data_IF_351155387773
#
_entry.id   IF_351155387773
#
_cell.length_a   1.000
_cell.length_b   1.000
_cell.length_c   1.000
_cell.angle_alpha   90.00
_cell.angle_beta   90.00
_cell.angle_gamma   90.00
#
_symmetry.space_group_name_H-M   'P 1'
#
loop_
_entity.id
_entity.type
_entity.pdbx_description
1 polymer ?
#
# COMPACT_ATOMS: atom_id res chain seq x y z
N UNK A 1 0.73 26.46 20.06
CA UNK A 1 -0.61 26.57 19.04
C UNK A 1 -1.16 27.36 18.05
N UNK A 2 -0.01 28.54 17.54
CA UNK A 2 -0.77 29.33 16.02
C UNK A 2 -0.07 28.17 14.97
N UNK A 3 -0.65 28.79 14.25
CA UNK A 3 -1.70 28.26 12.42
C UNK A 3 0.29 28.96 12.19
N UNK A 4 0.58 27.40 11.26
CA UNK A 4 2.13 27.66 11.05
C UNK A 4 1.86 28.54 9.07
N UNK A 5 2.75 29.51 9.21
CA UNK A 5 2.87 30.16 7.54
C UNK A 5 3.39 28.62 6.69
N UNK A 6 2.79 28.83 5.19
CA UNK A 6 4.21 27.72 4.36
C UNK A 6 5.64 28.21 4.54
N UNK A 7 5.99 29.27 4.63
CA UNK A 7 7.08 30.22 4.54
C UNK A 7 7.94 28.86 6.04
N UNK A 8 7.22 28.95 6.90
CA UNK A 8 7.72 28.46 8.32
C UNK A 8 7.53 26.77 8.20
N UNK A 9 7.04 26.50 7.27
CA UNK A 9 6.88 25.24 7.15
C UNK A 9 7.94 24.78 6.02
N UNK A 10 8.46 25.26 5.13
CA UNK A 10 9.45 25.27 4.10
C UNK A 10 10.16 25.44 4.90
N UNK A 11 10.80 26.30 6.07
CA UNK A 11 12.11 26.40 6.60
C UNK A 11 12.70 25.42 7.21
N UNK A 12 11.36 24.84 8.18
CA UNK A 12 11.71 23.53 9.00
C UNK A 12 12.09 22.59 8.78
N UNK A 13 11.35 22.04 7.38
CA UNK A 13 11.51 21.10 6.39
C UNK A 13 12.29 20.68 5.55
N UNK A 14 12.41 21.85 5.36
CA UNK A 14 13.32 21.47 4.26
C UNK A 14 15.06 21.61 4.99
N UNK A 15 15.10 22.72 6.02
CA UNK A 15 16.24 22.62 6.90
C UNK A 15 16.69 21.17 7.45
N UNK A 16 15.36 20.20 7.85
CA UNK A 16 15.86 19.12 8.23
C UNK A 16 16.33 18.01 6.99
N UNK A 17 16.02 18.26 6.22
CA UNK A 17 16.12 17.60 5.13
C UNK A 17 17.61 17.76 4.71
N UNK A 18 17.97 19.02 4.58
CA UNK A 18 19.53 19.69 4.90
C UNK A 18 20.15 19.22 5.99
N UNK A 19 20.07 19.06 7.25
CA UNK A 19 20.06 18.75 7.97
C UNK A 19 20.75 19.94 8.65
N UNK A 20 20.01 20.77 8.85
CA UNK A 20 20.01 22.09 9.54
C UNK A 20 19.50 21.97 10.83
N UNK A 21 18.68 21.46 10.96
CA UNK A 21 17.37 21.19 11.69
C UNK A 21 17.42 19.94 12.62
N UNK A 22 17.88 19.86 13.80
CA UNK A 22 18.30 18.31 14.59
C UNK A 22 17.01 17.48 14.91
N UNK A 23 17.12 16.16 14.88
CA UNK A 23 15.92 15.15 14.99
C UNK A 23 15.70 15.57 16.49
N UNK A 24 16.08 16.13 17.50
CA UNK A 24 15.01 16.44 18.37
C UNK A 24 14.13 17.59 18.75
N UNK A 25 14.87 19.01 17.66
CA UNK A 25 13.72 19.91 16.87
C UNK A 25 12.75 19.73 16.29
N UNK A 26 12.66 18.65 15.19
CA UNK A 26 11.79 18.02 14.60
C UNK A 26 11.11 16.86 15.33
N UNK A 27 11.19 16.72 16.54
CA UNK A 27 10.71 15.60 17.12
C UNK A 27 9.40 16.25 17.65
N UNK A 28 10.42 17.30 18.73
CA UNK A 28 9.28 18.22 18.75
C UNK A 28 8.10 18.95 18.47
N UNK A 29 8.50 19.45 16.84
CA UNK A 29 7.58 19.41 16.06
C UNK A 29 6.79 18.85 15.83
N UNK A 30 6.86 17.66 15.25
CA UNK A 30 6.23 16.36 14.87
C UNK A 30 5.17 15.55 16.15
N UNK A 31 5.55 16.17 17.65
CA UNK A 31 4.77 15.93 18.55
C UNK A 31 3.89 17.00 19.21
N UNK A 32 4.12 18.05 18.40
CA UNK A 32 3.30 19.18 19.14
C UNK A 32 1.50 19.29 17.63
N UNK A 33 2.30 18.45 16.21
CA UNK A 33 1.43 18.28 15.34
C UNK A 33 0.38 17.07 16.58
N UNK A 34 0.59 16.22 16.70
CA UNK A 34 0.32 14.73 17.08
C UNK A 34 -0.82 15.60 18.00
N UNK A 35 -0.20 16.34 19.11
CA UNK A 35 -1.40 16.62 20.20
C UNK A 35 -2.52 18.25 19.73
N UNK A 36 -1.63 18.95 19.03
CA UNK A 36 -2.57 20.33 18.45
C UNK A 36 -3.63 19.83 17.11
N UNK A 37 -2.56 18.62 16.39
CA UNK A 37 -3.46 18.87 14.73
C UNK A 37 -2.80 20.07 13.59
N UNK A 38 -3.64 20.13 12.70
CA UNK A 38 -3.06 20.82 11.40
C UNK A 38 -4.24 21.53 11.26
N UNK A 39 -4.35 22.48 10.56
CA UNK A 39 -5.19 22.88 9.71
C UNK A 39 -5.50 22.52 8.02
N UNK A 40 -6.10 22.29 7.42
CA UNK A 40 -6.21 21.83 5.97
C UNK A 40 -5.16 23.16 5.32
N UNK A 41 -5.10 24.05 5.26
CA UNK A 41 -3.82 24.95 4.89
C UNK A 41 -2.74 24.06 4.96
N UNK A 42 -2.09 24.29 6.47
CA UNK A 42 -1.18 23.34 6.58
C UNK A 42 -0.62 22.30 6.44
N UNK A 43 -1.57 21.37 6.19
CA UNK A 43 -1.88 19.99 5.41
C UNK A 43 -1.29 20.10 4.28
N UNK A 44 -2.33 20.91 3.30
CA UNK A 44 -1.83 21.10 1.73
C UNK A 44 -0.33 21.75 1.58
N UNK A 45 0.18 22.42 2.47
CA UNK A 45 1.04 22.95 2.13
C UNK A 45 2.03 22.23 2.71
N UNK A 46 2.20 21.42 3.72
CA UNK A 46 3.16 20.74 3.95
C UNK A 46 3.23 19.12 2.64
N UNK A 47 1.53 19.20 2.49
CA UNK A 47 1.63 17.81 1.52
C UNK A 47 2.32 18.45 0.02
N UNK A 48 2.18 20.02 -0.21
CA UNK A 48 3.44 20.38 -1.16
C UNK A 48 4.84 19.80 -1.26
N UNK A 49 5.20 20.60 0.36
CA UNK A 49 6.48 20.66 0.39
C UNK A 49 7.27 18.88 0.28
N UNK A 50 6.46 17.72 0.93
CA UNK A 50 6.76 16.47 0.59
C UNK A 50 7.04 15.84 -0.92
N UNK A 51 5.89 16.46 -1.43
CA UNK A 51 6.00 16.41 -2.92
C UNK A 51 6.90 17.00 -3.50
N UNK A 52 7.31 17.87 -3.27
CA UNK A 52 8.52 18.82 -4.23
C UNK A 52 9.66 18.40 -3.51
N UNK A 53 10.15 18.17 -2.56
CA UNK A 53 11.15 17.44 -2.06
C UNK A 53 12.36 16.45 -2.37
N UNK A 54 11.38 15.84 -4.06
CA UNK A 54 12.46 14.70 -4.39
C UNK A 54 11.35 14.19 -6.22
N UNK A 55 11.67 13.53 -6.73
CA UNK A 55 11.42 13.59 -8.06
C UNK A 55 9.34 13.27 -8.15
N UNK A 56 8.58 13.53 -9.40
CA UNK A 56 7.57 13.34 -8.94
C UNK A 56 7.56 12.74 -10.94
N UNK A 57 7.03 11.43 -10.74
CA UNK A 57 6.93 10.61 -12.17
C UNK A 57 5.99 10.98 -13.04
N UNK A 58 6.50 11.26 -14.27
CA UNK A 58 5.02 11.35 -15.17
C UNK A 58 5.01 10.30 -15.90
N UNK A 59 3.71 9.91 -16.61
CA UNK A 59 3.38 9.02 -17.46
C UNK A 59 2.16 8.53 -18.47
N UNK A 60 2.23 10.78 -18.59
CA UNK A 60 1.21 11.17 -19.60
C UNK A 60 1.38 10.71 -20.76
N UNK A 61 2.51 9.93 -20.73
CA UNK A 61 2.39 9.17 -22.84
C UNK A 61 2.04 8.14 -22.60
N UNK A 62 1.74 7.32 -21.44
CA UNK A 62 0.88 6.06 -20.97
C UNK A 62 -0.72 6.18 -21.36
N UNK A 63 -1.43 5.71 -22.45
CA UNK A 63 -2.42 5.94 -22.64
C UNK A 63 -3.38 5.01 -21.76
N UNK A 64 -4.38 5.68 -21.42
CA UNK A 64 -5.74 5.59 -20.24
C UNK A 64 -5.35 6.06 -19.01
N UNK A 65 -6.46 5.82 -17.82
CA UNK A 65 -6.17 6.28 -16.45
C UNK A 65 -5.50 5.22 -15.60
N UNK A 66 -4.14 5.84 -15.24
CA UNK A 66 -3.26 5.26 -14.35
C UNK A 66 -3.78 4.74 -13.04
N UNK A 67 -4.15 3.52 -12.05
CA UNK A 67 -5.02 3.59 -10.75
C UNK A 67 -3.81 3.31 -10.00
N UNK A 68 -3.67 4.07 -8.91
CA UNK A 68 -2.92 3.26 -7.87
C UNK A 68 -4.03 2.77 -6.77
N UNK A 69 -3.59 1.96 -5.57
CA UNK A 69 -4.11 1.46 -4.64
C UNK A 69 -3.04 1.20 -3.10
N UNK A 70 -3.27 2.27 -2.61
CA UNK A 70 -3.00 2.32 -1.03
C UNK A 70 -3.33 1.51 -0.23
N UNK A 71 -3.01 0.73 0.77
CA UNK A 71 -3.16 -0.05 1.50
C UNK A 71 -2.60 0.32 2.77
N UNK A 72 -2.99 0.78 3.99
CA UNK A 72 -2.82 1.25 5.58
C UNK A 72 -2.13 0.78 6.57
N UNK A 73 -2.27 -0.69 5.66
CA UNK A 73 -1.54 -1.94 6.34
C UNK A 73 -2.22 -2.62 7.03
N UNK A 74 -1.44 -4.10 7.16
CA UNK A 74 -2.27 -5.34 8.39
C UNK A 74 -1.74 -6.47 8.20
N UNK A 75 -2.38 -7.42 8.75
CA UNK A 75 -1.55 -8.65 8.78
C UNK A 75 -1.65 -9.68 7.68
N UNK A 76 -1.15 -10.21 6.72
CA UNK A 76 -1.42 -10.93 5.75
C UNK A 76 -2.06 -10.45 4.78
N UNK A 77 -1.74 -9.14 4.66
CA UNK A 77 -2.23 -8.44 3.57
C UNK A 77 -1.39 -8.42 1.74
N UNK A 78 -1.66 -9.59 1.32
CA UNK A 78 -1.59 -9.66 0.02
C UNK A 78 -2.17 -9.14 -0.97
N UNK A 79 -3.36 -7.88 -1.22
CA UNK A 79 -4.33 -7.71 -1.55
C UNK A 79 -3.80 -7.17 -2.78
N UNK A 80 -2.82 -6.40 -2.97
CA UNK A 80 -1.92 -5.83 -4.18
C UNK A 80 -1.27 -6.73 -5.06
N UNK A 81 -1.04 -7.82 -4.33
CA UNK A 81 -0.46 -9.19 -5.81
C UNK A 81 -1.54 -9.74 -6.38
N UNK A 82 -2.87 -9.61 -6.15
CA UNK A 82 -4.19 -9.80 -6.33
C UNK A 82 -4.91 -8.88 -7.51
N UNK A 83 -4.94 -7.79 -6.83
CA UNK A 83 -6.13 -6.85 -7.20
C UNK A 83 -5.03 -6.24 -8.87
N UNK A 84 -3.21 -5.85 -8.59
CA UNK A 84 -3.10 -5.27 -9.72
C UNK A 84 -2.89 -6.08 -11.19
N UNK A 85 -2.69 -7.35 -10.95
CA UNK A 85 -3.22 -8.19 -11.99
C UNK A 85 -4.24 -8.15 -12.95
N UNK A 86 -5.68 -8.37 -11.31
CA UNK A 86 -6.74 -8.18 -12.07
C UNK A 86 -7.35 -6.87 -12.91
N UNK A 87 -6.85 -5.68 -12.24
CA UNK A 87 -6.96 -4.41 -13.07
C UNK A 87 -6.60 -4.36 -14.23
N UNK A 88 -5.00 -4.73 -13.84
CA UNK A 88 -4.40 -4.97 -15.58
C UNK A 88 -4.96 -5.36 -17.02
N UNK A 89 -5.27 -6.65 -16.17
CA UNK A 89 -6.13 -7.82 -17.07
C UNK A 89 -7.34 -6.90 -17.94
N UNK A 90 -7.53 -6.27 -17.40
CA UNK A 90 -8.48 -5.22 -17.93
C UNK A 90 -8.54 -4.44 -18.33
N UNK A 91 -7.17 -3.86 -18.78
CA UNK A 91 -6.60 -2.45 -19.78
C UNK A 91 -6.53 -1.66 -18.71
N UNK A 92 -6.52 -1.49 -17.40
CA UNK A 92 -6.33 0.19 -16.52
C UNK A 92 -5.27 -0.10 -16.35
N UNK A 93 -4.18 0.81 -16.64
CA UNK A 93 -2.43 0.94 -15.69
C UNK A 93 -2.71 0.93 -14.54
N UNK A 94 -2.12 0.07 -13.95
CA UNK A 94 -1.61 0.17 -12.50
C UNK A 94 -0.15 0.48 -12.17
N UNK A 95 0.08 1.34 -11.58
CA UNK A 95 1.54 1.96 -10.81
C UNK A 95 1.30 1.91 -9.67
N UNK A 96 2.13 0.79 -8.90
CA UNK A 96 2.35 0.10 -7.54
C UNK A 96 4.10 0.56 -7.31
N UNK A 97 4.07 1.50 -6.55
CA UNK A 97 5.06 2.05 -5.69
C UNK A 97 4.99 1.99 -4.12
N UNK A 98 5.64 1.33 -3.35
CA UNK A 98 5.47 0.56 -1.83
C UNK A 98 6.93 1.13 -1.16
N UNK A 99 6.97 1.62 0.26
CA UNK A 99 7.87 1.13 0.73
C UNK A 99 7.85 0.31 1.62
N UNK A 100 6.95 -0.42 1.22
CA UNK A 100 6.62 -1.39 2.61
C UNK A 100 6.00 -2.66 2.12
N UNK A 101 5.84 -4.03 2.50
CA UNK A 101 4.86 -4.83 1.95
C UNK A 101 4.84 -5.45 0.52
N UNK A 102 5.84 -4.93 0.07
CA UNK A 102 6.46 -6.16 -1.58
C UNK A 102 7.44 -7.06 -1.25
N UNK A 103 7.94 -6.92 0.45
CA UNK A 103 8.71 -8.44 0.59
C UNK A 103 8.31 -9.53 0.17
N UNK A 104 6.53 -9.84 0.16
CA UNK A 104 6.46 -10.86 -0.29
C UNK A 104 7.02 -11.56 -1.41
N UNK A 105 7.18 -10.27 -2.28
CA UNK A 105 7.14 -10.63 -3.49
C UNK A 105 9.00 -11.06 -3.84
N UNK A 106 9.68 -10.95 -2.67
CA UNK A 106 10.69 -11.55 -2.98
C UNK A 106 11.17 -12.90 -2.37
N UNK A 107 10.32 -13.52 -2.01
CA UNK A 107 10.01 -14.80 -1.93
C UNK A 107 9.80 -15.78 -3.47
N UNK A 108 9.58 -14.92 -4.49
CA UNK A 108 9.26 -15.42 -5.90
C UNK A 108 10.97 -15.40 -6.15
N UNK A 109 11.51 -16.62 -6.15
CA UNK A 109 12.73 -16.48 -6.34
C UNK A 109 13.03 -15.66 -7.92
N UNK A 110 14.39 -15.44 -7.78
CA UNK A 110 14.46 -13.89 -9.18
C UNK A 110 13.78 -12.58 -8.80
N UNK A 111 12.76 -12.41 -8.70
CA UNK A 111 12.14 -11.89 -8.62
C UNK A 111 12.81 -10.08 -7.76
N UNK A 112 12.80 -9.32 -9.12
CA UNK A 112 13.41 -7.74 -8.57
C UNK A 112 12.32 -6.80 -7.91
N UNK A 113 12.38 -6.19 -6.62
CA UNK A 113 11.25 -5.09 -6.34
C UNK A 113 12.09 -3.83 -6.47
N UNK A 114 12.94 -3.56 -7.01
CA UNK A 114 14.01 -2.49 -7.06
C UNK A 114 14.07 -2.15 -8.62
N UNK A 115 13.44 -1.53 -9.32
CA UNK A 115 13.57 -1.09 -10.66
C UNK A 115 13.44 0.42 -10.95
N UNK A 116 14.73 0.59 -11.79
CA UNK A 116 14.83 2.15 -12.37
C UNK A 116 13.76 2.93 -12.93
N UNK A 117 13.47 4.22 -13.06
CA UNK A 117 12.11 4.88 -12.99
C UNK A 117 11.90 4.64 -15.15
N UNK A 118 13.22 4.04 -15.94
CA UNK A 118 12.87 3.99 -16.97
C UNK A 118 12.37 2.71 -17.23
N UNK A 119 12.93 1.73 -16.22
CA UNK A 119 12.59 -0.01 -16.60
C UNK A 119 10.44 0.66 -16.14
N UNK A 120 10.44 0.89 -14.59
CA UNK A 120 9.36 0.91 -14.60
C UNK A 120 8.17 1.78 -15.60
N UNK A 121 8.58 2.58 -16.26
CA UNK A 121 7.90 3.02 -17.61
C UNK A 121 7.95 1.95 -18.91
N UNK A 122 8.67 1.40 -19.36
CA UNK A 122 8.56 0.24 -19.94
C UNK A 122 8.10 -0.54 -19.77
N UNK A 123 8.35 -1.01 -18.71
CA UNK A 123 7.11 -2.03 -18.07
C UNK A 123 5.99 -1.92 -17.93
N UNK A 124 5.62 -0.51 -17.57
CA UNK A 124 3.88 0.01 -17.17
C UNK A 124 3.60 -0.27 -19.08
N UNK A 125 4.27 0.44 -20.06
CA UNK A 125 4.01 0.41 -21.36
C UNK A 125 3.87 -0.91 -21.62
N UNK A 126 4.68 -2.09 -21.78
CA UNK A 126 4.57 -3.21 -22.32
C UNK A 126 3.53 -4.10 -21.85
N UNK A 127 3.38 -4.40 -20.28
CA UNK A 127 2.18 -5.08 -19.60
C UNK A 127 1.31 -4.47 -18.91
N UNK A 128 1.09 -3.15 -18.74
CA UNK A 128 0.27 -2.11 -17.81
C UNK A 128 0.17 -2.49 -16.58
N UNK A 129 1.41 -2.87 -16.26
CA UNK A 129 1.51 -2.85 -14.65
C UNK A 129 2.94 -2.64 -14.10
N UNK A 130 3.05 -2.56 -12.90
CA UNK A 130 4.15 -2.19 -12.04
C UNK A 130 3.96 -2.85 -10.86
N UNK A 131 4.64 -3.40 -9.67
CA UNK A 131 4.60 -3.47 -8.72
C UNK A 131 6.39 -3.52 -7.97
N UNK A 132 7.02 -1.68 -7.28
CA UNK A 132 8.29 -1.75 -7.37
C UNK A 132 8.14 -0.67 -5.85
N UNK A 133 9.53 -1.36 -5.41
CA UNK A 133 9.90 -0.76 -4.33
C UNK A 133 9.28 0.62 -4.77
N UNK A 134 9.71 1.78 -3.38
CA UNK A 134 9.98 3.03 -3.92
C UNK A 134 11.38 3.69 -3.97
N UNK A 135 11.44 4.16 -5.09
CA UNK A 135 13.19 5.36 -5.19
C UNK A 135 13.45 6.00 -4.30
N UNK A 136 14.76 6.22 -4.13
CA UNK A 136 15.41 6.78 -3.24
C UNK A 136 14.85 8.23 -3.51
N UNK A 137 14.70 8.93 -4.78
CA UNK A 137 14.33 10.03 -4.72
C UNK A 137 12.83 10.28 -5.03
N UNK A 138 12.21 9.51 -4.66
CA UNK A 138 10.53 9.73 -4.54
C UNK A 138 10.13 10.06 -3.26
N UNK A 139 10.26 11.67 -2.87
CA UNK A 139 9.86 11.89 -1.68
C UNK A 139 10.72 11.67 -0.73
N UNK A 140 11.85 12.06 -1.04
CA UNK A 140 13.00 11.65 0.01
C UNK A 140 12.56 12.61 1.99
N UNK A 141 12.06 13.42 1.64
CA UNK A 141 11.62 14.21 2.84
C UNK A 141 10.51 13.17 3.37
N UNK A 142 10.04 12.40 3.07
CA UNK A 142 8.81 11.56 4.17
C UNK A 142 9.40 10.03 4.46
N UNK A 143 10.40 10.01 3.65
CA UNK A 143 11.12 8.63 4.33
C UNK A 143 12.42 9.06 5.25
N UNK A 144 12.70 10.28 5.56
CA UNK A 144 13.35 10.68 6.73
C UNK A 144 12.59 10.77 7.98
N UNK A 145 11.12 11.84 7.35
CA UNK A 145 10.50 12.07 8.42
C UNK A 145 9.60 10.46 9.19
N UNK A 146 9.53 9.77 8.01
CA UNK A 146 8.65 8.45 8.74
C UNK A 146 9.67 7.86 9.52
N UNK A 147 11.02 7.54 9.08
CA UNK A 147 11.81 6.75 9.99
C UNK A 147 12.37 7.34 11.44
N UNK A 148 11.79 8.74 11.36
CA UNK A 148 11.96 9.75 13.26
C UNK A 148 10.79 9.30 13.86
N UNK A 149 9.43 9.19 13.11
CA UNK A 149 8.41 8.87 13.24
C UNK A 149 8.20 7.89 14.35
N UNK A 150 8.62 6.94 13.18
CA UNK A 150 8.57 5.31 13.68
C UNK A 150 9.48 5.32 15.31
N UNK A 151 10.17 6.05 15.62
CA UNK A 151 10.99 5.85 17.16
C UNK A 151 10.51 7.01 17.96
N UNK A 152 9.40 8.32 17.72
CA UNK A 152 9.07 9.27 18.47
C UNK A 152 7.52 8.88 18.81
N UNK A 153 7.05 7.77 18.84
CA UNK A 153 5.59 7.89 18.93
C UNK A 153 4.77 8.64 18.35
N UNK A 154 5.39 8.82 16.92
CA UNK A 154 4.73 10.18 16.25
C UNK A 154 4.05 9.84 14.78
N UNK A 155 3.79 8.58 14.85
CA UNK A 155 3.25 7.69 13.98
C UNK A 155 1.60 7.36 13.36
N UNK A 156 0.90 7.80 14.39
CA UNK A 156 -0.36 7.89 14.60
C UNK A 156 -1.43 8.82 14.46
N UNK A 157 -0.80 10.06 13.87
CA UNK A 157 -0.94 11.33 13.74
C UNK A 157 -1.72 11.19 12.24
N UNK A 158 -3.02 11.54 12.48
CA UNK A 158 -3.86 11.92 11.36
C UNK A 158 -3.56 12.33 10.18
N UNK A 159 -3.08 14.02 10.56
CA UNK A 159 -2.66 14.65 9.65
C UNK A 159 -1.27 14.51 8.87
N UNK A 160 -0.50 13.79 9.50
CA UNK A 160 1.05 13.23 9.15
C UNK A 160 0.71 11.93 8.11
N UNK A 161 0.40 11.22 8.56
CA UNK A 161 -0.56 9.83 8.02
C UNK A 161 -0.89 10.33 6.35
N UNK A 162 -1.92 10.95 6.36
CA UNK A 162 -2.24 11.83 5.00
C UNK A 162 -1.69 12.51 4.39
N UNK A 163 -0.61 13.21 5.17
CA UNK A 163 0.54 14.35 3.85
C UNK A 163 1.78 13.10 3.27
N UNK A 164 2.19 11.44 4.25
CA UNK A 164 3.07 10.89 4.22
C UNK A 164 2.38 9.76 2.96
N UNK A 165 1.19 9.62 2.78
CA UNK A 165 0.29 8.52 2.15
C UNK A 165 0.14 9.62 0.72
N UNK A 166 -0.59 10.51 0.59
CA UNK A 166 -0.39 11.43 -0.45
C UNK A 166 0.46 11.98 -1.46
N UNK A 167 1.40 12.51 -0.43
CA UNK A 167 2.77 12.44 -1.05
C UNK A 167 3.01 11.91 -2.00
N UNK A 168 3.30 10.87 -1.62
CA UNK A 168 4.46 9.67 -2.73
C UNK A 168 2.92 9.23 -3.98
N UNK A 169 1.53 9.45 -3.33
CA UNK A 169 1.02 8.18 -4.06
C UNK A 169 0.22 9.52 -5.47
N UNK A 170 0.84 11.20 -5.51
CA UNK A 170 0.77 11.83 -6.38
C UNK A 170 2.21 11.89 -7.03
N UNK A 171 3.41 11.95 -6.13
CA UNK A 171 4.76 11.66 -6.83
C UNK A 171 4.86 10.02 -7.78
N UNK A 172 4.08 9.47 -7.55
CA UNK A 172 4.34 8.06 -8.15
C UNK A 172 3.32 8.25 -9.96
N UNK A 173 2.94 9.10 -9.50
CA UNK A 173 2.47 9.72 -11.28
C UNK A 173 0.49 8.99 -11.41
N UNK A 174 0.23 8.50 -10.88
CA UNK A 174 -1.07 7.28 -10.47
C UNK A 174 -2.27 9.30 -10.47
N UNK A 175 -3.10 9.11 -11.53
CA UNK A 175 -4.27 10.01 -12.16
C UNK A 175 -5.17 9.96 -11.04
N UNK A 176 -5.38 8.35 -10.58
CA UNK A 176 -6.89 7.80 -9.53
C UNK A 176 -6.08 7.07 -8.40
N UNK A 177 -7.06 7.27 -7.15
CA UNK A 177 -5.88 6.81 -6.34
C UNK A 177 -7.48 6.22 -5.18
N UNK A 178 -7.19 5.03 -4.97
CA UNK A 178 -7.71 3.86 -4.29
C UNK A 178 -6.63 3.98 -2.89
N UNK A 179 -7.89 3.90 -1.91
CA UNK A 179 -6.68 3.94 -0.69
C UNK A 179 -8.38 3.04 0.39
N UNK A 180 -7.30 1.88 0.84
CA UNK A 180 -8.05 0.50 1.57
C UNK A 180 -7.45 1.09 2.77
N UNK A 181 -8.43 1.76 3.56
CA UNK A 181 -8.27 2.05 5.10
C UNK A 181 -8.75 0.83 5.98
N UNK A 182 -7.29 0.36 6.42
CA UNK A 182 -7.90 -1.12 7.45
C UNK A 182 -7.88 -0.59 8.84
N UNK A 183 -8.89 -0.93 9.45
CA UNK A 183 -9.62 -1.17 10.33
C UNK A 183 -9.75 -1.90 11.70
N UNK A 184 -9.68 -2.25 13.15
CA UNK A 184 -9.33 -2.62 13.83
C UNK A 184 -8.14 -3.48 14.55
N UNK A 185 -7.92 -4.06 14.93
CA UNK A 185 -6.70 -4.62 15.80
C UNK A 185 -5.62 -5.03 15.21
N UNK A 186 -5.45 -5.59 14.23
CA UNK A 186 -4.18 -5.43 13.62
C UNK A 186 -3.75 -4.44 12.14
N UNK A 187 -4.87 -3.25 12.46
CA UNK A 187 -4.60 -2.30 11.48
C UNK A 187 -3.84 -0.87 12.60
N UNK A 188 -3.16 -0.15 11.72
CA UNK A 188 -2.84 1.24 12.13
C UNK A 188 -4.10 2.01 13.33
N UNK A 189 -5.20 1.76 12.43
CA UNK A 189 -6.45 2.85 13.08
C UNK A 189 -6.81 1.64 13.27
N UNK A 190 -7.67 1.97 14.71
CA UNK A 190 -8.33 1.32 15.90
C UNK A 190 -9.98 1.47 15.38
N UNK A 191 -10.60 2.70 15.12
CA UNK A 191 -11.68 3.20 15.31
C UNK A 191 -12.29 3.24 13.67
N UNK A 192 -13.46 3.41 13.65
CA UNK A 192 -13.76 3.76 12.65
C UNK A 192 -14.39 5.32 12.35
N UNK A 193 -14.15 5.65 13.48
CA UNK A 193 -14.29 7.36 13.40
C UNK A 193 -12.64 7.74 12.74
N UNK A 194 -11.83 7.75 13.40
CA UNK A 194 -10.51 7.81 13.17
C UNK A 194 -9.91 7.76 11.47
N UNK A 195 -10.35 6.14 11.15
CA UNK A 195 -10.44 6.30 10.01
C UNK A 195 -11.25 6.97 8.93
N UNK A 196 -12.34 6.85 9.08
CA UNK A 196 -13.57 8.21 8.04
C UNK A 196 -12.53 10.19 8.46
N UNK A 197 -12.21 9.75 9.43
CA UNK A 197 -12.04 11.34 9.28
C UNK A 197 -10.42 11.39 8.45
N UNK A 198 -9.43 10.53 8.34
CA UNK A 198 -8.20 10.16 7.44
C UNK A 198 -8.90 10.11 6.00
N UNK A 199 -9.75 9.20 6.01
CA UNK A 199 -10.58 9.05 4.60
C UNK A 199 -11.08 10.12 3.78
N UNK A 200 -11.60 11.31 4.65
CA UNK A 200 -12.42 12.75 4.39
C UNK A 200 -10.97 13.85 3.74
N UNK A 201 -9.66 13.63 4.85
CA UNK A 201 -8.72 14.15 4.67
C UNK A 201 -8.03 13.80 3.77
N UNK A 202 -8.27 12.36 3.46
CA UNK A 202 -7.26 12.43 1.67
C UNK A 202 -7.47 12.45 0.38
N UNK A 203 -8.98 12.67 0.98
CA UNK A 203 -10.06 13.28 -0.44
C UNK A 203 -9.89 14.17 -0.53
N UNK A 204 -9.87 15.22 0.47
CA UNK A 204 -9.65 16.73 0.32
C UNK A 204 -7.88 17.28 0.09
N UNK A 205 -7.29 16.27 0.10
CA UNK A 205 -5.93 16.31 -0.71
C UNK A 205 -5.77 16.03 -2.06
N UNK A 206 -6.65 15.03 -2.44
CA UNK A 206 -7.21 14.38 -3.81
C UNK A 206 -7.62 15.64 -4.56
N UNK A 207 -8.46 16.22 -3.80
CA UNK A 207 -9.18 17.48 -4.56
C UNK A 207 -8.01 18.52 -4.60
N UNK A 208 -7.57 19.00 -3.90
CA UNK A 208 -6.72 19.97 -4.04
C UNK A 208 -5.35 19.86 -5.22
N UNK A 209 -5.42 18.50 -5.11
CA UNK A 209 -4.31 18.72 -6.34
C UNK A 209 -4.76 17.83 -8.02
N UNK A 210 -6.38 17.84 -8.03
CA UNK A 210 -7.05 17.42 -9.06
C UNK A 210 -7.12 15.76 -9.28
N UNK A 211 -6.79 15.19 -7.97
CA UNK A 211 -6.56 13.87 -8.00
C UNK A 211 -7.72 13.06 -7.89
N UNK A 212 -8.92 12.40 -8.35
CA UNK A 212 -9.91 11.25 -8.10
C UNK A 212 -9.23 10.39 -6.91
N UNK A 213 -9.88 10.78 -5.38
CA UNK A 213 -9.38 9.68 -4.52
C UNK A 213 -10.53 9.29 -4.31
N UNK A 214 -11.06 8.10 -3.61
CA UNK A 214 -11.91 6.98 -3.15
C UNK A 214 -10.93 6.13 -2.22
N UNK A 215 -11.81 6.25 -1.06
CA UNK A 215 -11.48 5.68 0.25
C UNK A 215 -12.14 4.51 0.75
N UNK A 216 -11.62 3.07 1.38
CA UNK A 216 -12.99 2.27 1.45
C UNK A 216 -12.01 1.67 2.87
N UNK A 217 -13.46 1.82 3.66
CA UNK A 217 -12.65 1.25 5.15
C UNK A 217 -12.97 -0.51 5.22
N UNK A 218 -11.83 -1.50 5.59
CA UNK A 218 -12.15 -2.70 5.67
C UNK A 218 -11.86 -2.99 7.02
N UNK A 219 -12.15 -4.38 7.33
CA UNK A 219 -11.65 -5.08 8.29
C UNK A 219 -10.39 -5.43 8.77
N UNK A 220 -9.49 -5.55 9.87
CA UNK A 220 -8.24 -5.66 10.15
C UNK A 220 -8.56 -6.19 11.98
N UNK A 221 -9.64 -6.99 12.11
CA UNK A 221 -9.58 -7.29 13.41
C UNK A 221 -9.31 -9.14 13.63
N UNK A 222 -9.10 -9.88 12.16
CA UNK A 222 -8.48 -11.07 11.60
C UNK A 222 -7.49 -10.70 10.74
N UNK A 223 -6.78 -11.55 10.59
CA UNK A 223 -5.62 -11.65 9.34
C UNK A 223 -6.40 -11.83 8.22
N UNK A 224 -6.00 -11.47 7.11
CA UNK A 224 -6.46 -11.32 5.59
C UNK A 224 -6.16 -12.75 5.19
N UNK A 225 -6.84 -13.44 4.68
CA UNK A 225 -6.80 -14.69 4.44
C UNK A 225 -6.56 -16.01 5.36
N UNK A 226 -5.96 -17.14 4.92
CA UNK A 226 -5.43 -18.23 5.34
C UNK A 226 -4.09 -18.25 5.85
N UNK A 227 -3.41 -17.42 4.77
CA UNK A 227 -2.20 -17.63 5.27
C UNK A 227 -1.31 -16.51 5.13
N UNK A 228 -0.28 -16.46 6.40
CA UNK A 228 0.58 -15.54 6.97
C UNK A 228 1.79 -15.82 6.73
N UNK A 229 2.73 -15.43 6.02
CA UNK A 229 4.14 -15.12 5.78
C UNK A 229 4.11 -14.94 4.25
N UNK A 230 5.68 -15.57 4.24
CA UNK A 230 6.03 -14.56 2.33
C UNK A 230 5.56 -15.52 1.51
N UNK A 231 6.50 -16.86 1.36
CA UNK A 231 6.13 -17.65 0.56
C UNK A 231 4.37 -18.51 0.13
N UNK A 232 3.64 -18.25 1.56
CA UNK A 232 2.54 -18.89 1.91
C UNK A 232 1.71 -18.13 1.20
N UNK A 233 2.04 -16.54 1.68
CA UNK A 233 0.76 -15.53 0.86
C UNK A 233 0.50 -15.54 -0.41
N UNK A 234 1.74 -15.47 -0.75
CA UNK A 234 1.80 -15.84 -2.91
C UNK A 234 1.34 -16.98 -3.28
N UNK A 235 1.15 -17.98 -2.72
CA UNK A 235 0.03 -19.32 -3.32
C UNK A 235 -0.98 -19.33 -3.28
N UNK A 236 -1.07 -18.34 -1.85
CA UNK A 236 -2.64 -18.26 -1.73
C UNK A 236 -3.25 -16.83 -2.43
N UNK A 237 -2.50 -15.92 -2.95
CA UNK A 237 -2.61 -14.94 -4.33
C UNK A 237 -2.72 -15.39 -5.53
N UNK A 238 -1.93 -16.37 -5.64
CA UNK A 238 -2.09 -17.80 -6.63
C UNK A 238 -3.45 -18.39 -6.79
N UNK A 239 -3.75 -18.94 -6.32
CA UNK A 239 -4.91 -19.79 -5.69
C UNK A 239 -6.44 -18.64 -6.34
N UNK A 240 -6.40 -17.75 -5.45
CA UNK A 240 -7.56 -16.15 -5.95
C UNK A 240 -7.49 -16.19 -7.30
N UNK A 241 -6.15 -15.75 -7.97
CA UNK A 241 -6.19 -15.63 -9.39
C UNK A 241 -6.73 -16.43 -10.20
N UNK A 242 -6.79 -18.00 -9.63
CA UNK A 242 -6.55 -19.09 -10.45
C UNK A 242 -8.41 -19.17 -9.99
N UNK A 243 -8.66 -18.80 -9.02
CA UNK A 243 -10.52 -18.71 -8.88
C UNK A 243 -10.53 -20.48 -8.29
N UNK A 244 -9.46 -20.52 -7.35
CA UNK A 244 -9.76 -22.22 -6.51
C UNK A 244 -10.27 -21.94 -5.20
N UNK A 245 -10.31 -20.40 -4.88
CA UNK A 245 -10.69 -19.88 -3.13
C UNK A 245 -12.16 -18.79 -3.47
N UNK A 246 -12.72 -19.42 -2.72
CA UNK A 246 -13.75 -18.39 -2.44
C UNK A 246 -13.84 -18.08 -0.76
N UNK A 247 -13.48 -17.05 -0.20
CA UNK A 247 -13.12 -16.78 0.85
C UNK A 247 -13.25 -15.26 0.87
N UNK A 248 -13.51 -14.71 2.46
CA UNK A 248 -13.37 -13.69 2.62
C UNK A 248 -12.18 -12.27 1.82
N UNK A 249 -11.08 -12.97 2.11
CA UNK A 249 -9.62 -12.34 0.90
C UNK A 249 -10.17 -12.35 -0.46
N UNK A 250 -10.41 -13.34 -1.22
CA UNK A 250 -10.90 -12.80 -2.33
C UNK A 250 -12.12 -11.94 -2.50
N UNK A 251 -13.30 -12.57 -2.13
CA UNK A 251 -14.23 -10.88 -1.72
C UNK A 251 -13.87 -9.69 -1.63
N UNK A 252 -13.13 -9.76 -0.72
CA UNK A 252 -12.38 -8.08 -0.67
C UNK A 252 -11.55 -7.75 -1.83
N UNK A 253 -10.70 -8.50 -2.36
CA UNK A 253 -10.05 -8.39 -3.88
C UNK A 253 -11.12 -7.97 -4.80
N UNK A 254 -12.01 -9.13 -4.82
CA UNK A 254 -13.31 -8.65 -6.26
C UNK A 254 -13.90 -6.73 -5.82
N UNK A 255 -13.92 -6.58 -4.67
CA UNK A 255 -14.67 -5.16 -4.27
C UNK A 255 -13.89 -4.38 -4.60
N UNK A 256 -12.56 -4.63 -4.10
CA UNK A 256 -11.45 -3.05 -4.53
C UNK A 256 -10.81 -3.45 -5.76
N UNK A 257 -11.09 -4.40 -6.43
CA UNK A 257 -10.39 -4.59 -7.93
C UNK A 257 -11.69 -3.36 -8.99
N UNK A 258 -12.89 -3.95 -7.96
CA UNK A 258 -13.96 -3.45 -9.23
C UNK A 258 -14.07 -1.97 -8.89
N UNK A 259 -13.56 -1.40 -7.88
CA UNK A 259 -13.24 0.06 -7.69
C UNK A 259 -12.52 0.64 -8.54
N UNK A 260 -11.23 0.21 -8.55
CA UNK A 260 -10.39 0.71 -8.92
C UNK A 260 -10.49 0.49 -10.55
N UNK A 261 -11.22 -0.36 -11.46
CA UNK A 261 -11.75 -0.80 -12.43
C UNK A 261 -12.95 0.20 -13.08
N UNK A 262 -13.92 0.19 -11.85
CA UNK A 262 -14.57 1.56 -12.32
C UNK A 262 -14.03 3.17 -12.46
N UNK A 263 -13.23 3.00 -11.60
CA UNK A 263 -12.35 4.39 -11.87
C UNK A 263 -11.15 4.52 -13.15
N UNK A 264 -11.04 3.62 -13.44
CA UNK A 264 -10.21 3.49 -14.28
C UNK A 264 -10.85 3.56 -15.83
N UNK A 265 -11.86 2.98 -16.21
CA UNK A 265 -12.79 2.77 -17.69
C UNK A 265 -14.00 3.65 -17.21
N UNK A 266 -14.20 4.96 -15.82
CA UNK A 266 -15.34 5.35 -16.03
C UNK A 266 -16.18 4.81 -16.20
N UNK A 267 -16.66 3.36 -16.06
CA UNK A 267 -17.91 2.53 -15.68
C UNK A 267 -18.08 2.50 -14.46
N UNK A 268 -19.61 1.86 -14.19
CA UNK A 268 -20.00 1.34 -12.71
C UNK A 268 -20.18 0.60 -12.30
N UNK A 269 -19.81 0.45 -10.84
CA UNK A 269 -19.26 -0.78 -10.20
C UNK A 269 -19.45 -2.03 -10.22
N UNK A 270 -21.04 -2.24 -10.69
CA UNK A 270 -21.58 -3.17 -11.06
C UNK A 270 -21.01 -3.67 -12.04
N UNK A 271 -21.08 -3.16 -13.31
CA UNK A 271 -19.97 -3.41 -14.24
C UNK A 271 -18.81 -3.80 -14.43
N UNK A 272 -18.06 -2.81 -13.02
CA UNK A 272 -17.14 -3.41 -13.02
C UNK A 272 -16.72 -4.44 -12.55
N UNK A 273 -17.39 -4.88 -11.63
CA UNK A 273 -17.23 -6.57 -11.04
C UNK A 273 -17.50 -7.45 -11.48
N UNK A 274 -18.14 -7.30 -12.63
CA UNK A 274 -18.73 -8.44 -13.59
C UNK A 274 -17.62 -8.57 -14.22
N UNK A 275 -16.35 -7.87 -15.32
CA UNK A 275 -15.58 -8.06 -15.60
C UNK A 275 -14.76 -8.05 -14.53
N UNK A 276 -14.39 -7.91 -13.50
CA UNK A 276 -13.44 -8.60 -12.51
C UNK A 276 -13.72 -9.99 -12.73
N UNK A 277 -15.00 -10.37 -12.25
CA UNK A 277 -15.34 -11.75 -11.39
C UNK A 277 -14.98 -12.56 -12.93
N UNK A 278 -15.15 -12.23 -14.21
CA UNK A 278 -15.03 -12.94 -15.52
C UNK A 278 -13.50 -12.63 -15.96
N UNK A 279 -12.45 -12.08 -15.61
CA UNK A 279 -11.36 -12.15 -15.47
C UNK A 279 -10.36 -12.95 -14.94
N UNK A 280 -10.86 -13.36 -13.54
CA UNK A 280 -10.59 -14.81 -12.55
C UNK A 280 -10.88 -15.55 -12.88
N UNK A 281 -12.47 -15.98 -13.46
CA UNK A 281 -12.62 -16.78 -14.75
C UNK A 281 -12.34 -17.53 -15.69
N UNK A 282 -11.56 -17.00 -16.43
CA UNK A 282 -11.56 -17.41 -17.76
C UNK A 282 -9.44 -16.94 -17.72
N UNK A 283 -9.17 -17.14 -16.42
CA UNK A 283 -7.86 -16.70 -16.27
C UNK A 283 -6.89 -15.79 -16.61
N UNK A 284 -7.35 -14.61 -17.16
CA UNK A 284 -7.08 -13.50 -17.63
C UNK A 284 -5.57 -12.62 -16.31
N UNK A 285 -6.64 -12.58 -15.54
CA UNK A 285 -5.91 -12.10 -14.12
C UNK A 285 -4.58 -12.91 -14.29
N UNK A 286 -4.95 -14.33 -13.71
CA UNK A 286 -3.56 -15.48 -13.62
C UNK A 286 -2.51 -14.92 -14.64
N UNK A 287 -3.13 -15.01 -15.78
CA UNK A 287 -2.06 -14.79 -16.76
C UNK A 287 -1.22 -13.48 -16.49
N UNK A 288 -1.87 -12.51 -16.60
CA UNK A 288 -1.15 -11.23 -16.29
C UNK A 288 -0.35 -11.57 -14.96
N UNK A 289 -0.43 -11.96 -14.07
CA UNK A 289 0.75 -12.04 -13.03
C UNK A 289 1.87 -12.56 -12.91
N UNK A 290 1.29 -13.88 -13.80
CA UNK A 290 2.61 -14.94 -14.11
C UNK A 290 3.67 -13.79 -15.57
N UNK A 291 2.94 -12.69 -16.36
CA UNK A 291 3.56 -11.82 -17.22
C UNK A 291 4.10 -11.14 -16.55
N UNK A 292 3.68 -10.43 -15.25
CA UNK A 292 4.01 -9.38 -14.52
C UNK A 292 5.66 -10.27 -13.53
N UNK A 293 5.50 -11.11 -13.32
CA UNK A 293 6.21 -11.87 -12.23
C UNK A 293 7.61 -11.99 -12.74
N UNK A 294 7.17 -12.57 -14.63
CA UNK A 294 8.50 -12.62 -15.18
C UNK A 294 8.99 -11.81 -16.02
N UNK A 295 8.81 -10.56 -16.14
CA UNK A 295 8.99 -9.06 -16.26
C UNK A 295 10.07 -8.75 -15.27
N UNK A 296 9.70 -8.66 -13.78
CA UNK A 296 10.28 -8.34 -13.36
C UNK A 296 11.45 -9.64 -12.57
N UNK A 297 11.78 -10.24 -13.48
CA UNK A 297 12.97 -11.94 -12.95
C UNK A 297 12.49 -12.94 -12.23
N UNK A 298 11.14 -13.01 -11.74
CA UNK A 298 10.83 -14.05 -10.86
C UNK A 298 10.44 -15.41 -11.65
N UNK A 299 10.42 -16.38 -10.65
CA UNK A 299 10.16 -18.07 -11.63
C UNK A 299 9.19 -18.41 -10.64
N UNK A 300 7.60 -18.12 -10.74
CA UNK A 300 6.69 -18.91 -9.84
C UNK A 300 6.83 -20.12 -9.43
N UNK A 301 7.36 -21.05 -10.39
CA UNK A 301 7.52 -22.33 -10.48
C UNK A 301 8.12 -22.85 -9.21
N UNK A 302 9.75 -22.22 -8.79
CA UNK A 302 9.94 -22.19 -7.66
C UNK A 302 10.06 -21.50 -6.12
N UNK A 303 8.69 -21.16 -6.08
CA UNK A 303 8.37 -20.61 -5.18
C UNK A 303 8.13 -21.93 -3.85
N UNK A 304 8.44 -22.34 -2.51
CA UNK A 304 8.87 -23.03 -2.17
C UNK A 304 7.92 -22.90 -0.73
N UNK A 305 7.47 -23.61 0.11
CA UNK A 305 7.02 -23.90 1.99
C UNK A 305 8.05 -24.37 2.36
N UNK A 306 7.97 -24.33 3.46
CA UNK A 306 9.42 -25.01 4.64
C UNK A 306 8.23 -26.52 4.63
N UNK A 307 8.78 -27.46 4.67
CA UNK A 307 8.51 -28.96 5.10
C UNK A 307 8.17 -28.92 6.30
N UNK A 308 9.05 -28.26 6.96
CA UNK A 308 9.06 -28.08 8.64
C UNK A 308 7.98 -27.46 9.01
N UNK A 309 6.40 -28.57 9.52
CA UNK A 309 5.02 -28.22 10.11
C UNK A 309 4.94 -29.03 11.43
N UNK A 310 4.34 -27.58 12.64
CA UNK A 310 3.75 -27.59 13.61
C UNK A 310 2.17 -27.44 13.58
N UNK A 311 1.79 -29.38 13.99
CA UNK A 311 0.64 -29.03 13.96
C UNK A 311 -0.26 -28.47 15.51
N UNK A 312 -0.78 -27.47 15.28
CA UNK A 312 -1.56 -26.47 16.51
C UNK A 312 -2.46 -27.13 16.26
N UNK A 313 -3.38 -28.29 17.15
CA UNK A 313 -4.89 -28.69 17.48
C UNK A 313 -5.50 -27.74 18.09
N UNK A 314 -7.27 -27.71 18.52
CA UNK A 314 -7.98 -26.73 19.58
C UNK A 314 -8.07 -28.43 20.26
N UNK A 315 -8.45 -27.75 21.50
CA UNK A 315 -8.41 -28.80 22.44
C UNK A 315 -10.12 -29.15 22.93
N UNK A 316 -10.89 -28.37 22.30
CA UNK A 316 -11.65 -28.48 22.22
C UNK A 316 -13.06 -28.41 20.82
N UNK A 317 -13.87 -29.05 20.45
CA UNK A 317 -15.05 -28.45 19.25
C UNK A 317 -15.34 -27.42 19.23
N UNK A 318 -15.61 -26.65 18.36
CA UNK A 318 -16.06 -24.76 19.00
C UNK A 318 -16.09 -24.49 17.15
N UNK A 319 -16.51 -23.17 17.65
CA UNK A 319 -16.61 -22.37 16.17
C UNK A 319 -15.93 -21.37 16.95
N UNK A 320 -14.54 -20.36 16.23
CA UNK A 320 -13.54 -19.60 16.10
C UNK A 320 -14.00 -18.89 16.76
N UNK A 321 -14.46 -17.74 17.81
CA UNK A 321 -15.39 -16.02 17.77
C UNK A 321 -14.37 -15.03 17.45
N UNK A 322 -12.68 -14.90 17.62
CA UNK A 322 -11.77 -13.80 17.85
C UNK A 322 -10.73 -14.39 17.40
N UNK A 323 -10.04 -13.77 16.55
CA UNK A 323 -8.74 -14.10 16.00
C UNK A 323 -7.93 -12.93 16.19
N UNK A 324 -6.80 -12.95 16.68
CA UNK A 324 -6.15 -11.43 17.66
C UNK A 324 -4.96 -11.03 16.20
N UNK A 325 -5.60 -10.51 15.41
CA UNK A 325 -4.22 -10.01 14.12
C UNK A 325 -3.13 -9.66 14.66
N UNK A 326 -3.06 -8.63 15.36
CA UNK A 326 -1.89 -7.90 15.70
C UNK A 326 -0.90 -8.65 16.32
N UNK A 327 -1.36 -9.99 17.33
CA UNK A 327 -0.53 -11.32 18.16
C UNK A 327 -0.29 -12.06 16.65
N UNK A 328 -0.66 -12.72 15.92
CA UNK A 328 -0.91 -13.42 14.53
C UNK A 328 0.38 -12.75 13.85
N UNK A 329 0.53 -11.04 13.74
CA UNK A 329 1.41 -10.60 12.49
C UNK A 329 2.98 -10.80 13.49
N UNK A 330 3.17 -10.60 15.18
CA UNK A 330 4.04 -10.26 15.70
C UNK A 330 4.68 -12.00 15.67
N UNK A 331 3.56 -12.92 15.70
CA UNK A 331 4.24 -14.71 15.88
C UNK A 331 4.81 -14.43 14.79
N UNK A 332 4.07 -13.79 13.32
CA UNK A 332 5.05 -14.37 11.91
C UNK A 332 6.14 -13.76 11.75
N UNK A 333 6.28 -12.69 12.33
CA UNK A 333 7.66 -11.75 12.38
C UNK A 333 8.38 -12.93 13.01
N UNK A 334 8.43 -13.56 13.99
CA UNK A 334 9.03 -14.07 15.27
C UNK A 334 10.03 -15.36 14.36
N UNK A 335 9.10 -15.99 13.51
CA UNK A 335 9.48 -17.43 12.57
C UNK A 335 9.50 -17.21 11.56
N UNK A 336 10.38 -15.39 11.42
CA UNK A 336 11.03 -15.06 10.44
C UNK A 336 10.42 -14.05 9.01
N UNK A 337 9.10 -14.56 8.86
CA UNK A 337 8.05 -13.93 7.87
C UNK A 337 8.25 -12.52 7.89
N UNK A 338 9.12 -11.75 8.37
CA UNK A 338 9.14 -9.98 8.50
C UNK A 338 10.62 -9.99 8.98
N UNK A 339 11.10 -8.74 8.52
CA UNK A 339 12.54 -8.09 8.91
C UNK A 339 12.76 -7.39 10.19
N UNK A 340 13.29 -7.69 10.98
CA UNK A 340 13.66 -7.47 12.21
C UNK A 340 14.37 -6.32 12.32
N UNK A 341 15.25 -6.80 11.19
CA UNK A 341 16.54 -5.60 11.01
C UNK A 341 16.92 -4.86 9.65
N UNK A 342 17.13 -3.81 9.16
CA UNK A 342 16.32 -2.99 7.96
C UNK A 342 17.27 -4.53 6.97
N UNK A 343 18.38 -5.08 7.19
CA UNK A 343 19.02 -6.11 5.79
C UNK A 343 18.76 -7.08 6.26
N UNK A 344 17.80 -8.01 6.98
CA UNK A 344 17.61 -9.26 7.12
C UNK A 344 16.94 -9.41 5.81
N UNK A 345 17.34 -10.94 5.32
CA UNK A 345 16.97 -11.89 4.13
C UNK A 345 15.60 -12.21 4.34
N UNK A 346 14.48 -12.08 3.72
CA UNK A 346 13.07 -12.84 3.90
C UNK A 346 12.76 -13.81 2.77
#
# INVERSE_FOLDING_TARGET
>A
GNILSRSELEFIFNGYLNGEVSDYQMSALLMAICIKGMTDKEIFDLTDIFLHSGEVLDFSDIPGIKVDKHSTGGVGDKTTMIIAPIVASLGVPVIKMSGRGIDKLESIPGFRTNLSDDEIKEQVKKIGMVVTGQTADLVPMDKMIYALRDVTGTVESIPLIAVSIMSKKIASGADKILIDIKVGNGALLKTRKDASKLADLMVRIGEHYNREVRCMLTDMNAPLGTSIGNSLEVLEAISILKGEEDNHLSELCIDLSSEMVSMGLNISKEEARDKVICSIKDGSAYNKFLEFVKCQGGDVSKVSISDKKIEVKSNKNGTITKINALEFGKFSVSLGAGRREKDDVI
#
